data_IF_829772755837
#
_entry.id   IF_829772755837
#
_cell.length_a   1.000
_cell.length_b   1.000
_cell.length_c   1.000
_cell.angle_alpha   90.00
_cell.angle_beta   90.00
_cell.angle_gamma   90.00
#
_symmetry.space_group_name_H-M   'P 1'
#
loop_
_entity.id
_entity.type
_entity.pdbx_description
1 polymer ?
#
# COMPACT_ATOMS: atom_id res chain seq x y z
N UNK A 1 -10.84 48.53 27.19
CA UNK A 1 -9.20 47.18 27.17
C UNK A 1 -9.73 45.81 27.82
N UNK A 2 -11.06 45.77 28.32
CA UNK A 2 -11.59 44.30 29.36
C UNK A 2 -11.99 43.60 28.10
N UNK A 3 -12.70 44.00 26.70
CA UNK A 3 -12.94 43.44 25.71
C UNK A 3 -12.23 43.01 24.67
N UNK A 4 -11.03 43.77 24.23
CA UNK A 4 -10.21 43.22 23.49
C UNK A 4 -9.01 42.07 24.04
N UNK A 5 -8.56 41.83 25.39
CA UNK A 5 -8.13 41.27 25.88
C UNK A 5 -9.30 39.68 26.15
N UNK A 6 -10.65 39.73 26.09
CA UNK A 6 -11.52 38.29 25.79
C UNK A 6 -11.44 37.96 24.49
N UNK A 7 -11.37 38.93 23.44
CA UNK A 7 -11.75 38.76 21.78
C UNK A 7 -9.95 37.61 21.67
N UNK A 8 -8.90 38.06 22.63
CA UNK A 8 -7.52 37.65 21.92
C UNK A 8 -7.42 35.98 22.92
N UNK A 9 -8.41 36.29 23.94
CA UNK A 9 -8.72 34.85 25.01
C UNK A 9 -9.23 34.18 23.83
N UNK A 10 -10.33 34.40 23.29
CA UNK A 10 -10.94 33.46 22.73
C UNK A 10 -10.34 32.91 21.36
N UNK A 11 -9.29 33.30 20.86
CA UNK A 11 -8.54 33.06 19.35
C UNK A 11 -7.41 31.88 19.87
N UNK A 12 -6.76 32.15 21.24
CA UNK A 12 -6.13 30.80 21.51
C UNK A 12 -6.43 29.85 22.10
N UNK A 13 -7.74 29.68 22.50
CA UNK A 13 -8.71 28.41 22.89
C UNK A 13 -9.30 27.89 21.62
N UNK A 14 -9.31 28.21 20.46
CA UNK A 14 -9.52 27.73 19.21
C UNK A 14 -8.40 26.80 18.40
N UNK A 15 -7.01 26.49 19.33
CA UNK A 15 -6.20 25.78 18.93
C UNK A 15 -6.46 24.09 18.61
N UNK A 16 -6.18 24.04 17.40
CA UNK A 16 -7.04 22.63 16.86
C UNK A 16 -6.90 21.51 17.62
N UNK A 17 -7.56 20.70 18.06
CA UNK A 17 -7.82 19.33 18.04
C UNK A 17 -7.05 18.75 16.80
N UNK A 18 -6.28 18.77 16.76
CA UNK A 18 -5.33 17.72 15.15
C UNK A 18 -5.61 16.16 15.80
N UNK A 19 -6.42 15.92 15.50
CA UNK A 19 -6.27 14.26 15.40
C UNK A 19 -5.60 13.68 14.95
N UNK A 20 -4.90 13.41 15.95
CA UNK A 20 -3.26 13.00 15.18
C UNK A 20 -3.56 11.39 14.88
N UNK A 21 -3.48 10.67 13.52
CA UNK A 21 -3.44 9.92 12.70
C UNK A 21 -2.24 8.93 12.62
N UNK A 22 -1.77 7.91 12.76
CA UNK A 22 -1.04 6.93 12.86
C UNK A 22 -1.03 6.28 10.87
N UNK A 23 0.17 6.29 10.35
CA UNK A 23 0.31 5.68 9.20
C UNK A 23 0.54 4.10 9.14
N UNK A 24 -0.17 3.31 9.09
CA UNK A 24 0.43 1.86 9.06
C UNK A 24 1.05 1.25 7.75
N UNK A 25 2.08 1.16 7.31
CA UNK A 25 2.53 0.31 6.18
C UNK A 25 3.06 -1.18 6.38
N UNK A 26 1.94 -1.98 5.31
CA UNK A 26 2.09 -3.26 5.11
C UNK A 26 3.07 -3.72 4.43
N UNK A 27 3.44 -5.33 4.82
CA UNK A 27 4.86 -6.01 3.95
C UNK A 27 4.41 -5.59 2.46
N UNK A 28 3.19 -5.51 2.02
CA UNK A 28 2.65 -6.00 0.54
C UNK A 28 2.71 -4.60 -0.02
N UNK A 29 3.07 -3.26 0.45
CA UNK A 29 3.12 -1.94 0.14
C UNK A 29 1.62 -1.00 0.38
N UNK A 30 0.38 -1.95 0.90
CA UNK A 30 -0.51 -0.76 1.12
C UNK A 30 -0.14 0.11 2.53
N UNK A 31 -0.78 1.24 2.67
CA UNK A 31 -0.49 2.29 3.37
C UNK A 31 -2.78 2.45 3.99
N UNK A 32 -2.50 2.01 5.31
CA UNK A 32 -3.94 2.71 6.24
C UNK A 32 -3.48 3.48 7.20
N UNK A 33 -4.16 4.45 7.12
CA UNK A 33 -4.22 5.65 7.81
C UNK A 33 -5.49 4.98 9.34
N UNK A 34 -5.28 6.01 10.07
CA UNK A 34 -6.21 5.66 11.42
C UNK A 34 -5.58 5.47 12.95
N UNK A 35 -5.81 5.10 13.74
CA UNK A 35 -5.30 5.65 14.96
C UNK A 35 -5.27 3.55 15.67
N UNK A 36 -3.92 3.25 16.18
CA UNK A 36 -3.26 2.02 17.08
C UNK A 36 -3.78 2.43 18.45
N UNK A 37 -4.66 1.24 18.38
CA UNK A 37 -5.22 1.22 19.81
C UNK A 37 -4.76 0.17 21.06
N UNK A 38 -4.19 -1.09 20.39
CA UNK A 38 -2.92 -2.23 21.03
C UNK A 38 -2.59 -2.82 19.76
N UNK A 39 -1.17 -2.73 20.83
CA UNK A 39 -0.27 -3.64 20.47
C UNK A 39 -0.40 -5.09 21.24
N UNK A 40 -0.70 -6.20 20.76
CA UNK A 40 -0.08 -7.17 21.59
C UNK A 40 0.77 -8.03 21.09
N UNK A 41 1.30 -9.40 20.92
CA UNK A 41 2.62 -10.34 20.72
C UNK A 41 2.21 -10.64 19.43
N UNK A 42 1.19 -10.91 18.89
CA UNK A 42 1.45 -11.14 17.36
C UNK A 42 0.17 -10.58 16.63
N UNK A 43 -0.29 -9.26 17.10
CA UNK A 43 -1.10 -8.53 16.63
C UNK A 43 -1.60 -7.32 16.52
N UNK A 44 -1.47 -6.37 16.03
CA UNK A 44 -1.79 -4.80 16.25
C UNK A 44 -3.50 -4.35 15.73
N UNK A 45 -4.04 -3.56 16.91
CA UNK A 45 -5.65 -3.36 16.67
C UNK A 45 -5.94 -1.65 16.24
N UNK A 46 -6.00 -2.03 15.47
CA UNK A 46 -5.86 0.11 14.94
C UNK A 46 -7.91 0.21 14.89
N UNK A 47 -8.05 1.49 14.66
CA UNK A 47 -9.31 1.72 14.21
C UNK A 47 -9.07 2.78 12.79
N UNK A 48 -9.57 2.14 11.72
CA UNK A 48 -9.39 2.95 10.30
C UNK A 48 -9.75 4.50 10.38
N UNK A 49 -8.76 5.17 10.11
CA UNK A 49 -9.62 6.86 9.21
C UNK A 49 -10.36 6.76 8.24
N UNK A 50 -11.95 6.26 8.73
CA UNK A 50 -13.09 5.88 7.37
C UNK A 50 -14.19 5.98 8.13
N UNK A 51 -15.60 6.11 7.41
CA UNK A 51 -16.56 6.85 8.25
C UNK A 51 -17.00 4.67 8.75
N UNK A 52 -16.62 3.98 9.01
CA UNK A 52 -16.42 2.85 9.61
C UNK A 52 -15.62 2.80 10.61
N UNK A 53 -15.84 2.93 11.52
CA UNK A 53 -15.22 2.71 13.56
C UNK A 53 -14.58 1.19 13.77
N UNK A 54 -15.35 0.12 12.98
CA UNK A 54 -14.94 -1.13 13.46
C UNK A 54 -13.08 -1.43 13.49
N UNK A 55 -12.96 -1.42 14.81
CA UNK A 55 -11.61 -2.28 14.80
C UNK A 55 -11.37 -3.01 13.54
N UNK A 56 -9.92 -2.76 13.16
CA UNK A 56 -9.36 -3.86 12.49
C UNK A 56 -8.05 -4.55 13.24
N UNK A 57 -8.26 -6.14 12.74
CA UNK A 57 -6.99 -6.57 13.42
C UNK A 57 -5.62 -6.60 12.26
N UNK A 58 -4.75 -6.93 12.48
CA UNK A 58 -3.39 -7.35 11.45
C UNK A 58 -2.63 -8.13 12.35
N UNK A 59 -1.92 -8.85 11.81
CA UNK A 59 -0.76 -9.86 12.42
C UNK A 59 0.35 -8.95 12.30
N UNK A 60 1.28 -9.51 12.83
CA UNK A 60 2.60 -8.41 12.87
C UNK A 60 3.70 -8.43 11.56
N UNK A 61 3.10 -10.13 11.24
CA UNK A 61 4.21 -10.68 9.86
C UNK A 61 3.44 -9.55 8.99
N UNK A 62 2.62 -9.60 8.91
CA UNK A 62 1.86 -8.73 7.86
C UNK A 62 2.26 -7.04 7.42
N UNK A 63 3.14 -6.65 8.76
CA UNK A 63 3.14 -5.31 8.86
C UNK A 63 4.77 -4.99 9.30
N UNK A 64 4.94 -4.49 7.71
CA UNK A 64 6.15 -3.66 7.50
C UNK A 64 6.48 -2.20 8.53
N UNK A 65 5.86 -1.51 9.16
CA UNK A 65 6.15 -0.04 10.15
C UNK A 65 4.96 0.41 10.52
N UNK A 66 5.07 1.11 11.21
CA UNK A 66 3.87 2.12 11.95
C UNK A 66 4.89 3.47 12.19
N UNK A 67 3.88 4.84 11.56
CA UNK A 67 4.56 5.95 11.99
C UNK A 67 3.16 6.37 12.72
N UNK A 68 3.49 6.47 14.37
CA UNK A 68 2.89 7.00 15.11
C UNK A 68 2.71 8.11 15.28
N UNK A 69 1.86 9.28 15.59
CA UNK A 69 2.09 10.94 16.07
C UNK A 69 2.76 11.03 16.42
N UNK A 70 3.01 10.53 17.92
CA UNK A 70 2.91 10.97 18.97
C UNK A 70 4.49 10.04 19.28
N UNK A 71 5.31 9.09 18.33
CA UNK A 71 6.28 8.47 18.46
C UNK A 71 7.18 8.57 16.92
N UNK A 72 8.40 8.04 17.59
CA UNK A 72 9.18 7.80 16.15
C UNK A 72 8.94 6.54 15.68
N UNK A 73 8.97 6.30 13.92
CA UNK A 73 8.30 4.94 13.38
C UNK A 73 8.76 4.02 13.69
N UNK A 74 8.05 2.53 13.76
CA UNK A 74 8.77 1.34 14.44
C UNK A 74 8.65 0.79 13.34
N UNK A 75 9.59 -0.32 13.06
CA UNK A 75 9.31 -1.29 12.06
C UNK A 75 9.02 -2.78 12.93
N UNK A 76 8.07 -3.51 11.97
CA UNK A 76 8.03 -4.66 12.53
C UNK A 76 8.47 -5.85 11.64
N UNK A 77 9.08 -5.46 10.74
CA UNK A 77 10.04 -6.17 10.10
C UNK A 77 11.26 -7.16 10.58
N UNK A 78 11.95 -8.36 10.04
CA UNK A 78 12.76 -8.52 10.54
C UNK A 78 13.68 -9.45 9.64
N UNK A 79 15.15 -9.46 8.73
CA UNK A 79 15.56 -10.38 8.32
C UNK A 79 16.08 -11.43 8.83
N UNK A 80 15.32 -12.55 8.13
CA UNK A 80 15.47 -13.91 8.97
C UNK A 80 15.80 -14.76 7.62
N UNK A 81 16.48 -15.22 7.21
CA UNK A 81 16.91 -16.41 6.25
C UNK A 81 15.96 -17.47 6.62
N UNK A 82 16.17 -17.91 7.80
CA UNK A 82 15.13 -19.51 8.03
C UNK A 82 14.16 -19.53 7.43
N UNK A 83 13.16 -18.39 7.34
CA UNK A 83 11.96 -18.18 7.12
C UNK A 83 11.39 -17.58 6.09
N UNK A 84 12.88 -16.95 5.29
CA UNK A 84 12.67 -16.68 3.46
C UNK A 84 12.66 -15.37 3.82
N UNK A 85 12.92 -14.52 4.73
CA UNK A 85 12.50 -13.13 4.63
C UNK A 85 14.86 -13.01 4.99
N UNK A 86 14.78 -12.59 3.10
CA UNK A 86 16.32 -12.83 2.99
C UNK A 86 17.33 -10.99 2.95
N UNK A 87 16.05 -10.03 2.57
CA UNK A 87 16.12 -8.50 2.71
C UNK A 87 16.67 -8.14 3.98
N UNK A 88 17.55 -7.52 4.28
CA UNK A 88 17.84 -6.37 4.85
C UNK A 88 16.56 -5.40 5.32
N UNK A 89 16.61 -4.56 6.41
CA UNK A 89 15.46 -4.05 6.85
C UNK A 89 15.51 -2.72 5.67
N UNK A 90 16.72 -2.23 5.11
CA UNK A 90 16.69 -1.15 4.25
C UNK A 90 16.21 -1.16 2.65
N UNK A 91 16.77 -2.62 2.15
CA UNK A 91 16.50 -3.22 1.36
C UNK A 91 14.87 -3.31 0.77
N UNK A 92 14.41 -4.40 2.13
CA UNK A 92 12.69 -4.27 1.83
C UNK A 92 11.89 -3.33 2.10
N UNK A 93 12.44 -2.07 3.23
CA UNK A 93 11.62 -0.94 3.02
C UNK A 93 11.95 -0.36 1.58
N UNK A 94 13.09 -0.31 0.96
CA UNK A 94 13.63 0.47 -0.68
C UNK A 94 12.24 -0.45 -1.61
N UNK A 95 11.87 -2.12 -1.36
CA UNK A 95 11.08 -2.71 -2.05
C UNK A 95 9.65 -2.33 -1.77
N UNK A 96 9.22 -2.16 -0.36
CA UNK A 96 7.61 -1.80 -0.36
C UNK A 96 7.47 -0.62 -0.71
N UNK A 97 8.73 0.50 -0.74
CA UNK A 97 8.26 1.74 -0.82
C UNK A 97 7.99 1.99 -2.54
N UNK A 98 8.56 0.97 -3.54
CA UNK A 98 8.43 0.41 -4.96
C UNK A 98 6.59 -0.02 -4.95
N UNK A 99 6.71 -1.15 -4.18
CA UNK A 99 4.97 -1.58 -4.48
C UNK A 99 4.23 -0.36 -3.83
N UNK A 100 4.43 0.21 -2.67
CA UNK A 100 3.17 1.34 -2.71
C UNK A 100 3.31 2.19 -3.65
N UNK A 101 3.82 2.62 -4.10
CA UNK A 101 4.05 3.77 -5.67
C UNK A 101 3.03 3.07 -6.66
N UNK A 102 3.50 1.75 -7.12
CA UNK A 102 2.74 0.90 -7.57
C UNK A 102 1.54 1.06 -7.47
N UNK A 103 1.00 1.03 -6.24
CA UNK A 103 -0.45 0.91 -5.63
C UNK A 103 -0.94 2.00 -6.08
N UNK A 104 -0.34 3.04 -5.69
CA UNK A 104 -0.99 4.66 -5.79
C UNK A 104 -1.09 4.68 -7.49
N UNK A 105 -0.20 4.91 -8.27
CA UNK A 105 -0.19 5.66 -9.50
C UNK A 105 -0.42 4.81 -10.63
N UNK A 106 0.18 3.65 -10.77
CA UNK A 106 -0.13 2.74 -11.40
C UNK A 106 -1.41 2.44 -12.51
N UNK A 107 -1.67 2.73 -13.53
CA UNK A 107 -3.39 2.61 -13.87
C UNK A 107 -3.04 1.70 -15.14
N UNK A 108 -3.76 0.28 -15.25
CA UNK A 108 -4.01 -0.28 -16.19
C UNK A 108 -5.32 -0.72 -17.51
N UNK A 109 -5.58 0.30 -17.77
CA UNK A 109 -7.63 0.49 -18.40
C UNK A 109 -7.12 -0.80 -19.61
N UNK A 110 -6.23 -1.29 -19.91
CA UNK A 110 -6.03 -2.16 -21.07
C UNK A 110 -6.33 -3.48 -21.05
N UNK A 111 -5.92 -3.57 -19.15
CA UNK A 111 -5.70 -4.94 -18.86
C UNK A 111 -7.25 -4.93 -18.39
N UNK A 112 -8.16 -4.09 -17.90
CA UNK A 112 -9.37 -4.53 -17.41
C UNK A 112 -10.60 -4.18 -18.91
N UNK A 113 -9.80 -3.52 -20.08
CA UNK A 113 -10.75 -3.98 -21.56
C UNK A 113 -10.50 -5.55 -21.20
N UNK A 114 -9.39 -5.70 -21.95
CA UNK A 114 -9.47 -7.05 -22.77
C UNK A 114 -10.02 -8.28 -21.19
N UNK A 115 -9.93 -8.09 -20.11
CA UNK A 115 -10.57 -8.65 -19.34
C UNK A 115 -12.08 -8.40 -19.71
N UNK A 116 -13.04 -7.43 -20.13
CA UNK A 116 -14.38 -7.14 -20.13
C UNK A 116 -14.67 -8.43 -21.37
N UNK A 117 -13.52 -8.12 -22.55
CA UNK A 117 -13.70 -8.48 -23.78
C UNK A 117 -13.56 -10.09 -23.52
N UNK A 118 -12.44 -10.73 -23.03
CA UNK A 118 -12.66 -12.31 -22.17
C UNK A 118 -13.16 -12.91 -21.77
N UNK A 119 -14.16 -12.28 -20.74
CA UNK A 119 -15.16 -12.38 -20.15
C UNK A 119 -16.82 -12.73 -20.74
N UNK A 120 -17.09 -11.77 -21.42
CA UNK A 120 -18.12 -11.73 -22.33
C UNK A 120 -18.01 -13.18 -23.04
N UNK A 121 -16.68 -13.49 -24.02
CA UNK A 121 -16.53 -14.18 -25.08
C UNK A 121 -16.58 -15.67 -23.86
N UNK A 122 -15.95 -15.83 -22.73
CA UNK A 122 -15.94 -16.91 -22.07
C UNK A 122 -17.74 -17.15 -22.13
N UNK A 123 -18.46 -16.20 -21.57
CA UNK A 123 -19.97 -16.32 -21.32
C UNK A 123 -21.09 -17.36 -22.43
N UNK A 124 -20.20 -17.42 -23.19
CA UNK A 124 -20.85 -18.38 -24.40
C UNK A 124 -19.99 -19.22 -25.28
N UNK A 125 -18.97 -19.47 -24.75
CA UNK A 125 -17.99 -20.05 -24.95
C UNK A 125 -17.60 -21.72 -25.16
N UNK A 126 -17.37 -22.60 -25.46
CA UNK A 126 -17.00 -24.23 -24.45
C UNK A 126 -16.38 -24.12 -23.37
N UNK A 127 -14.87 -23.24 -24.28
CA UNK A 127 -13.98 -22.52 -22.82
C UNK A 127 -14.10 -21.61 -21.75
N UNK A 128 -15.86 -21.41 -21.40
CA UNK A 128 -16.10 -20.71 -20.55
C UNK A 128 -15.21 -19.73 -19.78
N UNK A 129 -14.46 -19.95 -18.40
CA UNK A 129 -13.49 -18.90 -17.27
C UNK A 129 -12.20 -19.51 -18.44
N UNK A 130 -11.79 -20.31 -19.13
CA UNK A 130 -10.70 -20.36 -19.33
C UNK A 130 -9.88 -19.77 -20.45
N UNK A 131 -11.00 -18.93 -21.28
CA UNK A 131 -10.38 -17.82 -21.84
C UNK A 131 -10.05 -16.00 -20.87
N UNK A 132 -11.03 -15.71 -20.14
CA UNK A 132 -10.49 -14.80 -18.93
C UNK A 132 -9.28 -15.02 -18.10
N UNK A 133 -8.90 -16.64 -17.63
CA UNK A 133 -7.80 -16.89 -17.05
C UNK A 133 -6.62 -17.20 -17.95
N UNK A 134 -6.64 -17.47 -19.24
CA UNK A 134 -5.41 -17.25 -19.68
C UNK A 134 -4.82 -15.84 -20.42
N UNK A 135 -5.65 -15.17 -20.31
CA UNK A 135 -5.62 -13.59 -20.66
C UNK A 135 -5.21 -13.20 -19.36
N UNK A 136 -5.54 -13.58 -18.26
CA UNK A 136 -4.94 -12.97 -16.93
C UNK A 136 -3.58 -13.22 -16.90
N UNK A 137 -3.01 -14.37 -16.92
CA UNK A 137 -1.99 -14.97 -17.17
C UNK A 137 -0.84 -13.95 -18.30
N UNK A 138 -1.12 -13.98 -19.10
CA UNK A 138 -0.61 -13.38 -20.37
C UNK A 138 -0.49 -11.76 -20.23
N UNK A 139 -1.46 -10.98 -19.74
CA UNK A 139 -1.37 -9.92 -18.97
C UNK A 139 -0.19 -10.01 -17.98
N UNK A 140 -0.02 -10.97 -16.99
CA UNK A 140 0.64 -11.29 -15.61
C UNK A 140 1.96 -11.01 -15.99
N UNK A 141 2.02 -12.02 -17.07
CA UNK A 141 3.71 -12.11 -17.63
C UNK A 141 4.87 -10.87 -18.34
N UNK A 142 3.59 -9.88 -18.75
CA UNK A 142 4.09 -8.89 -18.82
C UNK A 142 4.43 -7.46 -18.18
N UNK A 143 6.13 -7.57 -18.14
CA UNK A 143 6.39 -6.22 -17.30
C UNK A 143 5.54 -4.72 -17.63
N UNK A 144 5.47 -4.35 -16.83
CA UNK A 144 4.54 -3.12 -16.91
C UNK A 144 5.89 -1.71 -16.98
N UNK A 145 4.99 -0.53 -17.96
CA UNK A 145 6.09 0.55 -18.36
C UNK A 145 6.01 1.01 -16.49
N UNK A 146 7.61 1.48 -16.27
CA UNK A 146 7.78 2.55 -15.46
C UNK A 146 7.24 3.90 -15.47
N UNK A 147 6.51 4.07 -14.76
CA UNK A 147 6.30 6.12 -15.18
C UNK A 147 6.23 6.88 -13.22
N UNK A 148 6.71 7.58 -13.62
CA UNK A 148 7.45 8.10 -12.30
C UNK A 148 6.30 9.44 -12.11
N UNK A 149 5.50 10.00 -11.13
CA UNK A 149 4.70 10.99 -11.28
C UNK A 149 5.65 11.92 -10.41
N UNK A 150 6.06 13.00 -11.13
CA UNK A 150 6.91 14.19 -10.38
C UNK A 150 6.97 14.72 -9.20
N UNK A 151 5.30 14.80 -8.53
CA UNK A 151 4.34 15.06 -7.70
C UNK A 151 5.30 14.40 -6.07
N UNK A 152 5.01 12.62 -6.52
CA UNK A 152 5.72 11.96 -5.83
C UNK A 152 6.91 11.81 -5.20
N UNK A 153 7.80 12.07 -6.30
CA UNK A 153 9.20 11.84 -6.37
C UNK A 153 9.81 13.35 -5.21
N UNK A 154 8.52 14.47 -5.50
CA UNK A 154 9.11 15.58 -4.43
C UNK A 154 8.69 14.60 -2.93
N UNK A 155 7.95 14.19 -2.65
CA UNK A 155 7.47 13.91 -1.43
C UNK A 155 8.40 12.51 -0.97
N UNK A 156 9.02 11.83 -1.99
CA UNK A 156 10.25 10.55 -1.17
C UNK A 156 11.17 11.35 -1.08
N UNK A 157 11.38 12.30 -1.75
CA UNK A 157 12.84 13.48 -1.46
C UNK A 157 12.62 14.05 -0.29
N UNK A 158 11.36 14.95 0.18
CA UNK A 158 11.10 15.60 1.05
C UNK A 158 11.07 15.09 2.48
N UNK A 159 10.55 13.88 2.43
CA UNK A 159 10.27 13.25 3.73
C UNK A 159 11.58 12.16 3.90
N UNK A 160 12.70 12.75 4.43
CA UNK A 160 14.15 11.31 4.70
C UNK A 160 13.32 10.77 5.75
N UNK A 161 13.83 9.09 4.87
CA UNK A 161 13.58 7.88 5.74
C UNK A 161 14.02 7.71 6.98
N UNK A 162 13.64 8.22 7.78
CA UNK A 162 14.38 8.39 9.75
C UNK A 162 15.22 7.38 9.72
N UNK A 163 16.64 8.16 9.98
CA UNK A 163 17.73 7.16 10.04
C UNK A 163 17.97 6.69 11.41
N UNK A 164 18.41 5.19 11.50
CA UNK A 164 18.42 4.41 12.21
C UNK A 164 19.24 4.92 13.16
N UNK A 165 19.25 4.56 14.62
CA UNK A 165 20.15 3.46 15.45
C UNK A 165 19.75 2.13 14.83
N UNK A 166 21.63 1.43 14.85
CA UNK A 166 20.78 0.14 14.88
C UNK A 166 21.11 -0.67 16.30
N UNK A 167 19.93 -1.32 16.35
CA UNK A 167 19.48 -1.91 17.76
C UNK A 167 20.05 -2.85 17.84
N UNK A 168 21.68 -2.87 18.26
CA UNK A 168 22.22 -3.31 19.16
C UNK A 168 21.91 -3.90 20.10
N UNK A 169 21.63 -5.01 20.73
CA UNK A 169 20.80 -5.76 21.66
C UNK A 169 22.20 -6.19 22.52
N UNK A 170 22.44 -4.70 23.06
CA UNK A 170 23.19 -5.40 24.34
C UNK A 170 23.07 -4.66 25.86
N UNK A 171 23.33 -5.68 26.39
CA UNK A 171 22.77 -5.08 27.70
C UNK A 171 23.72 -4.46 28.72
N UNK A 172 23.16 -3.10 28.64
CA UNK A 172 24.41 -2.24 29.32
C UNK A 172 23.74 -0.18 28.80
N UNK A 173 24.49 0.27 29.84
CA UNK A 173 23.29 1.49 30.11
C UNK A 173 23.49 2.45 28.97
N UNK A 174 23.11 3.03 28.25
CA UNK A 174 22.87 4.65 27.49
C UNK A 174 23.85 4.76 26.62
N UNK A 175 22.96 4.39 24.92
CA UNK A 175 23.48 4.72 23.78
C UNK A 175 23.28 6.16 23.13
N UNK A 176 24.33 6.86 22.81
CA UNK A 176 23.83 8.13 21.99
C UNK A 176 23.96 7.61 20.62
N UNK A 177 22.72 7.91 19.58
CA UNK A 177 22.90 7.57 18.10
C UNK A 177 23.70 8.48 17.67
N UNK A 178 24.38 7.82 16.53
CA UNK A 178 24.93 8.26 15.68
C UNK A 178 24.88 7.74 14.43
N UNK A 179 24.52 9.50 13.80
CA UNK A 179 23.74 9.42 12.30
C UNK A 179 24.24 9.80 10.89
N UNK A 180 25.08 8.48 10.59
CA UNK A 180 26.19 8.62 9.77
C UNK A 180 25.60 8.21 8.08
N UNK A 181 24.24 8.22 7.72
CA UNK A 181 23.75 7.41 6.23
C UNK A 181 23.04 8.49 5.43
N UNK A 182 24.09 8.84 4.33
CA UNK A 182 23.81 10.07 3.64
C UNK A 182 22.75 8.97 2.37
N UNK A 183 21.54 9.55 2.29
CA UNK A 183 20.48 9.02 1.39
C UNK A 183 21.25 8.68 0.00
N UNK A 184 21.12 7.72 -0.40
CA UNK A 184 21.39 7.91 -1.91
C UNK A 184 20.85 8.00 -2.92
N UNK A 185 20.81 8.92 -3.12
CA UNK A 185 19.58 9.59 -4.28
C UNK A 185 20.18 9.46 -5.87
N UNK A 186 18.71 8.80 -6.38
CA UNK A 186 17.24 8.74 -6.77
C UNK A 186 17.23 7.04 -6.20
N UNK A 187 16.03 6.86 -4.75
CA UNK A 187 15.91 5.67 -5.06
C UNK A 187 15.46 4.95 -5.95
N UNK A 188 14.48 5.79 -6.91
CA UNK A 188 13.99 5.26 -8.49
C UNK A 188 14.85 4.24 -9.29
N UNK A 189 15.52 4.23 -9.05
CA UNK A 189 16.69 3.86 -10.02
C UNK A 189 17.12 2.76 -9.33
N UNK A 190 17.22 2.60 -7.84
CA UNK A 190 17.57 1.33 -7.10
C UNK A 190 16.58 0.09 -7.99
N UNK A 191 17.50 -1.23 -7.93
CA UNK A 191 16.78 -2.54 -8.38
C UNK A 191 15.54 -3.06 -7.38
N UNK A 192 15.77 -2.74 -6.32
CA UNK A 192 14.98 -3.80 -5.50
C UNK A 192 13.57 -2.29 -5.65
N UNK A 193 13.33 -1.02 -5.77
CA UNK A 193 12.50 -0.55 -5.51
C UNK A 193 11.48 -0.57 -6.93
N UNK A 194 12.56 -1.21 -8.30
CA UNK A 194 12.06 -1.37 -9.46
C UNK A 194 11.20 -2.23 -9.56
N UNK A 195 11.47 -3.47 -8.94
CA UNK A 195 10.83 -5.00 -8.29
C UNK A 195 10.03 -4.72 -7.61
N UNK A 196 9.63 -3.96 -6.87
CA UNK A 196 8.79 -3.69 -6.27
C UNK A 196 7.58 -3.61 -6.85
N UNK A 197 7.65 -1.95 -7.26
CA UNK A 197 6.91 -1.97 -8.27
C UNK A 197 6.29 -2.60 -9.21
N UNK A 198 7.17 -3.42 -10.26
CA UNK A 198 6.99 -3.99 -11.34
C UNK A 198 6.10 -5.41 -10.66
N UNK A 199 6.15 -5.73 -9.05
CA UNK A 199 5.49 -6.72 -8.68
C UNK A 199 3.96 -6.74 -8.32
N UNK A 200 4.08 -5.33 -7.48
CA UNK A 200 3.03 -4.27 -7.16
C UNK A 200 1.89 -3.95 -8.79
N UNK A 201 2.61 -3.39 -9.83
CA UNK A 201 2.05 -3.32 -10.87
C UNK A 201 1.36 -4.87 -11.92
N UNK A 202 2.03 -5.63 -11.63
CA UNK A 202 1.77 -6.62 -12.08
C UNK A 202 0.25 -7.50 -11.96
N UNK A 203 0.65 -7.37 -10.06
CA UNK A 203 -0.75 -7.63 -9.50
C UNK A 203 -1.86 -6.88 -9.89
N UNK A 204 -1.90 -5.50 -10.45
CA UNK A 204 -3.30 -4.71 -10.32
C UNK A 204 -3.44 -5.25 -11.50
N UNK A 205 -2.52 -5.33 -13.01
CA UNK A 205 -2.86 -5.88 -13.97
C UNK A 205 -3.93 -7.35 -13.98
N UNK A 206 -3.64 -8.18 -13.54
CA UNK A 206 -4.02 -9.72 -13.29
C UNK A 206 -5.41 -9.12 -12.62
N UNK A 207 -5.74 -8.68 -11.71
CA UNK A 207 -6.59 -7.99 -10.22
C UNK A 207 -7.37 -7.51 -11.78
N UNK A 208 -7.15 -6.72 -12.42
CA UNK A 208 -8.27 -5.47 -13.39
C UNK A 208 -8.81 -6.60 -14.51
N UNK A 209 -7.91 -7.73 -14.99
CA UNK A 209 -7.84 -8.28 -16.02
C UNK A 209 -9.32 -9.71 -15.47
N UNK A 210 -9.13 -9.67 -14.41
CA UNK A 210 -10.02 -10.99 -13.72
C UNK A 210 -11.68 -9.95 -13.41
N UNK A 211 -11.40 -8.96 -12.71
CA UNK A 211 -12.35 -8.28 -12.51
C UNK A 211 -13.20 -7.57 -13.54
N UNK A 212 -12.80 -7.26 -15.16
CA UNK A 212 -12.91 -6.89 -16.64
C UNK A 212 -14.14 -8.11 -16.55
N UNK A 213 -13.26 -8.91 -16.60
CA UNK A 213 -13.72 -10.42 -17.01
C UNK A 213 -15.00 -11.17 -16.10
N UNK A 214 -14.86 -10.95 -15.25
CA UNK A 214 -16.01 -10.75 -14.42
C UNK A 214 -17.66 -10.23 -14.71
N UNK A 215 -17.13 -8.84 -14.89
CA UNK A 215 -17.99 -7.77 -15.40
C UNK A 215 -18.60 -8.30 -16.63
N UNK A 216 -17.86 -8.60 -17.85
CA UNK A 216 -18.33 -8.80 -18.71
C UNK A 216 -19.01 -9.54 -19.47
N UNK A 217 -18.68 -11.29 -18.53
CA UNK A 217 -19.45 -12.54 -18.27
C UNK A 217 -20.81 -12.30 -17.78
N UNK A 218 -20.68 -11.67 -16.33
CA UNK A 218 -22.09 -11.20 -15.75
C UNK A 218 -22.88 -10.46 -16.26
N UNK A 219 -22.29 -9.40 -17.82
CA UNK A 219 -23.43 -8.53 -18.23
C UNK A 219 -23.59 -9.43 -19.89
N UNK A 220 -22.71 -10.23 -19.87
CA UNK A 220 -23.52 -11.34 -21.14
C UNK A 220 -24.45 -12.19 -20.62
N UNK A 221 -24.58 -12.86 -19.52
CA UNK A 221 -25.66 -13.73 -19.11
C UNK A 221 -26.57 -12.76 -18.87
N UNK A 222 -26.64 -11.72 -18.36
CA UNK A 222 -27.76 -11.07 -18.20
C UNK A 222 -28.68 -10.43 -19.44
N UNK A 223 -27.69 -9.70 -20.88
CA UNK A 223 -28.10 -9.88 -21.49
C UNK A 223 -28.80 -11.05 -22.69
N UNK A 224 -27.97 -12.19 -22.46
CA UNK A 224 -28.89 -13.19 -22.93
C UNK A 224 -30.54 -13.49 -22.42
N UNK A 225 -30.61 -13.60 -20.80
CA UNK A 225 -31.35 -14.25 -20.11
C UNK A 225 -32.64 -13.05 -20.55
N UNK A 226 -32.19 -11.73 -20.67
CA UNK A 226 -33.34 -10.96 -21.31
C UNK A 226 -33.71 -11.01 -22.78
N UNK A 227 -33.05 -10.99 -23.24
CA UNK A 227 -33.62 -11.53 -24.71
C UNK A 227 -34.55 -12.84 -25.16
N UNK A 228 -33.92 -13.99 -24.06
CA UNK A 228 -34.38 -15.49 -23.99
C UNK A 228 -36.14 -15.11 -23.41
N UNK A 229 -35.77 -13.89 -21.97
CA UNK A 229 -37.73 -13.99 -21.76
C UNK A 229 -38.46 -13.28 -22.59
N UNK A 230 -38.25 -11.89 -22.93
CA UNK A 230 -38.59 -11.17 -23.68
C UNK A 230 -38.99 -11.75 -25.33
N UNK A 231 -38.61 -13.08 -25.34
CA UNK A 231 -39.37 -14.36 -26.80
C UNK A 231 -40.92 -14.74 -25.94
#
# INVERSE_FOLDING_TARGET
MKTILTFTLMFILGLEFSTAQDTILYMNGKMALGKVQKTANTTVYFTPDNKNTKIKKIDIEDLFSINYQNKSMVYYYAQDTAIGNNMNLDEMNTYVMGKNYARVNFKSPNSTLGGIVTGAAGAFSFWGLALPVTYALIVGSKNPRFEIDEKIKQEIYSNPVIDFPTIAIEPGLSYDAKNDREMKAPIFNEPLFQEGYNRAAKDKKVKNSLKGALVGFTAMIGTFVLISVGR
#
